data_IF_085206864236
#
_entry.id   IF_085206864236
#
_cell.length_a   1.000
_cell.length_b   1.000
_cell.length_c   1.000
_cell.angle_alpha   90.00
_cell.angle_beta   90.00
_cell.angle_gamma   90.00
#
_symmetry.space_group_name_H-M   'P 1'
#
loop_
_entity.id
_entity.type
_entity.pdbx_description
1 polymer ?
#
# COMPACT_ATOMS: atom_id res chain seq x y z
N UNK A 1 -26.73 10.72 18.73
CA UNK A 1 -26.50 9.71 19.89
C UNK A 1 -28.06 9.01 20.13
N UNK A 2 -27.41 7.91 19.98
CA UNK A 2 -28.81 6.43 20.21
C UNK A 2 -29.80 6.39 19.04
N UNK A 3 -29.02 5.79 18.08
CA UNK A 3 -29.32 4.72 16.98
C UNK A 3 -28.70 4.09 15.91
N UNK A 4 -26.84 3.66 16.48
CA UNK A 4 -26.00 3.21 15.60
C UNK A 4 -25.55 2.47 16.19
N UNK A 5 -25.89 1.63 17.14
CA UNK A 5 -25.29 0.24 18.14
C UNK A 5 -25.69 -1.10 17.75
N UNK A 6 -27.03 -1.23 17.03
CA UNK A 6 -27.73 -2.41 16.90
C UNK A 6 -27.71 -3.45 15.70
N UNK A 7 -27.08 -2.58 14.95
CA UNK A 7 -26.61 -4.00 13.49
C UNK A 7 -25.19 -4.30 13.63
N UNK A 8 -24.31 -4.20 14.10
CA UNK A 8 -22.80 -4.38 14.17
C UNK A 8 -22.83 -5.55 14.75
N UNK A 9 -23.62 -6.61 15.87
CA UNK A 9 -23.77 -7.65 16.78
C UNK A 9 -23.68 -9.09 16.00
N UNK A 10 -24.19 -9.07 14.39
CA UNK A 10 -24.02 -10.10 14.22
C UNK A 10 -23.66 -10.68 12.88
N UNK A 11 -22.75 -9.53 12.29
CA UNK A 11 -21.84 -10.12 10.57
C UNK A 11 -20.51 -10.45 11.55
N UNK A 12 -19.73 -10.05 12.96
CA UNK A 12 -18.62 -10.24 12.97
C UNK A 12 -18.72 -12.00 14.19
N UNK A 13 -19.65 -12.59 14.42
CA UNK A 13 -19.47 -14.02 14.47
C UNK A 13 -19.70 -15.37 13.54
N UNK A 14 -19.98 -14.54 12.52
CA UNK A 14 -19.83 -15.56 11.31
C UNK A 14 -18.46 -15.87 10.30
N UNK A 15 -17.82 -14.14 10.24
CA UNK A 15 -16.58 -14.31 10.49
C UNK A 15 -15.35 -14.80 11.09
N UNK A 16 -16.01 -14.94 12.21
CA UNK A 16 -15.20 -15.58 12.76
C UNK A 16 -15.08 -17.21 13.12
N UNK A 17 -16.23 -17.92 12.91
CA UNK A 17 -16.54 -18.77 12.63
C UNK A 17 -15.94 -19.30 11.85
N UNK A 18 -15.32 -19.26 10.51
CA UNK A 18 -14.39 -19.68 9.26
C UNK A 18 -13.47 -19.46 9.39
N UNK A 19 -12.85 -18.27 10.02
CA UNK A 19 -11.31 -17.98 10.13
C UNK A 19 -10.95 -18.84 11.50
N UNK A 20 -11.76 -19.45 12.20
CA UNK A 20 -10.80 -20.54 12.91
C UNK A 20 -11.64 -22.35 12.31
N UNK A 21 -11.59 -22.36 11.36
CA UNK A 21 -11.28 -23.47 10.30
C UNK A 21 -10.09 -23.66 9.66
N UNK A 22 -9.39 -23.10 9.31
CA UNK A 22 -8.56 -22.80 8.41
C UNK A 22 -7.14 -22.34 9.12
N UNK A 23 -6.92 -21.93 10.26
CA UNK A 23 -5.70 -21.64 10.95
C UNK A 23 -5.78 -21.86 11.95
N UNK A 24 -5.03 -23.26 12.68
CA UNK A 24 -4.35 -23.78 13.88
C UNK A 24 -4.35 -22.38 14.40
N UNK A 25 -3.66 -22.59 16.18
CA UNK A 25 -3.49 -21.39 17.08
C UNK A 25 -1.74 -21.25 16.44
N UNK A 26 -1.19 -20.50 16.77
CA UNK A 26 0.26 -20.15 16.56
C UNK A 26 0.84 -20.87 18.05
N UNK A 27 1.78 -21.87 17.40
CA UNK A 27 2.53 -22.55 18.07
C UNK A 27 3.11 -21.54 19.07
N UNK A 28 3.36 -21.55 20.40
CA UNK A 28 3.93 -20.59 21.29
C UNK A 28 5.69 -20.58 21.20
N UNK A 29 6.21 -20.00 21.28
CA UNK A 29 7.70 -19.57 20.84
C UNK A 29 8.52 -21.10 21.97
N UNK A 30 8.16 -21.92 22.69
CA UNK A 30 8.61 -22.77 23.52
C UNK A 30 8.17 -24.57 22.99
N UNK A 31 7.63 -23.76 21.75
CA UNK A 31 6.73 -25.29 21.40
C UNK A 31 7.40 -25.83 20.26
N UNK A 32 8.60 -24.91 19.26
CA UNK A 32 9.38 -25.37 18.70
C UNK A 32 10.44 -26.47 19.45
N UNK A 33 10.22 -27.03 20.06
CA UNK A 33 11.23 -28.50 20.45
C UNK A 33 11.15 -29.43 19.05
N UNK A 34 12.56 -29.26 18.23
CA UNK A 34 12.81 -30.31 17.11
C UNK A 34 12.51 -31.47 17.83
N UNK A 35 11.78 -32.33 16.76
CA UNK A 35 10.80 -32.99 17.22
C UNK A 35 11.83 -34.23 16.84
N UNK A 36 13.12 -33.89 15.87
CA UNK A 36 14.32 -34.82 16.13
C UNK A 36 15.43 -34.94 17.51
N UNK A 37 14.91 -34.55 18.41
CA UNK A 37 15.64 -34.32 19.65
C UNK A 37 15.02 -35.22 21.00
N UNK A 38 13.80 -36.02 20.57
CA UNK A 38 13.72 -37.07 21.57
C UNK A 38 14.10 -38.49 20.51
N UNK A 39 14.82 -39.46 20.72
CA UNK A 39 15.02 -40.50 20.51
C UNK A 39 16.43 -41.18 20.01
N UNK A 40 17.68 -40.13 20.73
CA UNK A 40 18.77 -40.43 21.10
C UNK A 40 19.35 -39.49 21.86
N UNK A 41 20.04 -40.17 22.97
CA UNK A 41 20.75 -38.99 23.93
C UNK A 41 22.17 -39.21 23.71
N UNK A 42 22.53 -38.58 22.93
CA UNK A 42 24.44 -38.33 22.78
C UNK A 42 25.11 -39.59 23.43
N UNK A 43 25.43 -40.31 22.04
CA UNK A 43 26.67 -41.03 23.03
C UNK A 43 27.68 -41.09 24.31
N UNK A 44 27.87 -39.86 24.33
CA UNK A 44 29.09 -38.89 25.14
C UNK A 44 28.18 -38.96 26.59
N UNK A 45 26.79 -38.97 26.68
CA UNK A 45 26.09 -38.49 27.79
C UNK A 45 26.20 -40.23 28.30
N UNK A 46 25.57 -41.24 27.56
CA UNK A 46 25.30 -42.47 27.77
C UNK A 46 26.77 -42.98 28.19
N UNK A 47 27.70 -42.47 28.05
CA UNK A 47 29.44 -43.36 27.59
C UNK A 47 29.56 -43.33 29.79
N UNK A 48 29.11 -41.41 29.87
CA UNK A 48 29.50 -40.86 31.32
C UNK A 48 29.00 -41.58 32.11
N UNK A 49 27.55 -42.11 32.07
CA UNK A 49 26.52 -43.12 33.21
C UNK A 49 27.27 -44.38 32.91
N UNK A 50 27.56 -45.05 32.17
CA UNK A 50 28.42 -46.15 31.95
C UNK A 50 29.44 -46.06 32.63
N UNK A 51 30.61 -45.28 32.39
CA UNK A 51 31.46 -44.84 33.04
C UNK A 51 31.60 -45.09 34.98
N UNK A 52 30.50 -44.07 34.94
CA UNK A 52 30.15 -44.21 36.27
C UNK A 52 29.95 -45.04 36.95
N UNK A 53 28.67 -45.81 36.58
CA UNK A 53 28.48 -47.28 36.84
C UNK A 53 29.41 -48.62 37.27
N UNK A 54 30.14 -48.72 36.22
CA UNK A 54 31.73 -49.61 35.81
C UNK A 54 32.59 -48.83 37.36
N UNK A 55 32.57 -46.95 37.59
CA UNK A 55 33.44 -47.75 39.38
C UNK A 55 33.06 -47.51 39.95
N UNK A 56 31.38 -47.20 40.19
CA UNK A 56 30.79 -47.98 41.59
C UNK A 56 30.72 -49.17 41.45
N UNK A 57 30.60 -50.24 40.78
CA UNK A 57 30.68 -51.92 40.77
C UNK A 57 31.79 -52.30 41.22
N UNK A 58 33.26 -51.03 40.68
CA UNK A 58 34.59 -51.35 41.56
C UNK A 58 34.70 -51.16 42.69
N UNK A 59 34.23 -50.06 43.15
CA UNK A 59 34.45 -49.94 44.19
C UNK A 59 33.75 -50.72 45.47
N UNK A 60 32.11 -51.06 45.23
CA UNK A 60 31.71 -52.24 45.58
C UNK A 60 31.79 -53.62 45.57
N UNK A 61 32.56 -53.96 44.61
CA UNK A 61 33.77 -55.16 44.72
C UNK A 61 34.76 -55.27 45.69
N UNK A 62 35.55 -54.43 45.77
CA UNK A 62 36.41 -53.69 46.36
C UNK A 62 36.06 -54.04 48.20
N UNK A 63 35.33 -53.23 48.67
CA UNK A 63 34.99 -52.89 49.64
C UNK A 63 34.39 -54.52 50.57
N UNK A 64 33.55 -55.27 49.44
CA UNK A 64 32.87 -56.75 49.42
C UNK A 64 34.39 -57.73 49.97
N UNK A 65 35.65 -57.37 48.87
CA UNK A 65 36.94 -58.01 49.35
C UNK A 65 37.50 -57.79 50.32
N UNK A 66 37.50 -56.60 51.14
CA UNK A 66 38.45 -56.06 52.23
C UNK A 66 36.75 -56.61 53.10
N UNK A 67 35.88 -56.18 53.20
CA UNK A 67 34.84 -57.18 54.06
C UNK A 67 35.58 -58.65 54.54
N UNK A 68 35.71 -59.40 53.48
CA UNK A 68 35.20 -61.12 53.46
C UNK A 68 37.06 -61.54 52.32
N UNK A 69 37.78 -61.30 52.93
CA UNK A 69 38.96 -61.67 52.60
C UNK A 69 39.40 -63.49 52.21
N UNK A 70 38.31 -64.46 52.96
CA UNK A 70 38.64 -65.79 52.81
C UNK A 70 38.13 -66.04 51.76
N UNK A 71 39.07 -67.16 51.06
CA UNK A 71 38.54 -67.49 49.73
C UNK A 71 37.47 -69.18 50.14
N UNK A 72 37.21 -69.50 51.30
CA UNK A 72 36.09 -70.32 51.58
C UNK A 72 34.45 -70.08 51.55
N UNK A 73 33.66 -70.87 51.13
CA UNK A 73 32.21 -70.24 50.82
C UNK A 73 32.25 -69.63 51.73
N UNK A 74 30.46 -68.71 51.48
CA UNK A 74 29.53 -68.52 52.77
C UNK A 74 29.08 -69.19 53.21
N UNK A 75 29.08 -70.48 52.90
CA UNK A 75 27.71 -71.56 53.70
C UNK A 75 28.45 -72.09 54.32
N UNK A 76 29.96 -72.34 54.44
CA UNK A 76 30.54 -73.18 54.84
C UNK A 76 31.23 -72.36 56.55
N UNK A 77 31.41 -70.65 56.24
CA UNK A 77 31.87 -69.83 57.41
C UNK A 77 30.66 -69.44 58.16
N UNK A 78 29.23 -69.30 57.40
CA UNK A 78 27.88 -68.67 58.24
C UNK A 78 26.56 -69.57 58.09
N UNK A 79 26.39 -70.39 57.21
CA UNK A 79 26.08 -71.66 57.65
C UNK A 79 25.29 -72.06 56.27
N UNK A 80 24.24 -73.33 56.21
CA UNK A 80 23.76 -73.67 54.86
C UNK A 80 23.03 -72.79 54.25
N UNK A 81 22.46 -71.86 54.99
CA UNK A 81 21.45 -70.71 54.15
C UNK A 81 22.62 -69.77 53.36
N UNK A 82 23.57 -69.64 53.33
CA UNK A 82 24.66 -68.91 52.80
C UNK A 82 24.94 -68.73 51.24
N UNK A 83 25.08 -68.13 50.55
CA UNK A 83 25.62 -68.62 49.05
C UNK A 83 26.58 -69.49 48.91
N UNK A 84 26.65 -70.12 47.98
CA UNK A 84 27.40 -71.06 47.70
C UNK A 84 28.77 -70.25 47.03
N UNK A 85 29.30 -69.49 47.25
CA UNK A 85 30.54 -68.66 46.75
C UNK A 85 31.64 -67.98 48.06
N UNK A 86 32.51 -67.76 47.98
CA UNK A 86 33.20 -67.04 48.35
C UNK A 86 33.71 -65.34 48.41
N UNK A 87 34.17 -64.76 49.40
CA UNK A 87 34.11 -63.20 49.23
C UNK A 87 34.94 -62.74 47.81
N UNK A 88 35.83 -63.32 47.93
CA UNK A 88 36.54 -62.82 46.41
C UNK A 88 35.60 -63.67 44.74
N UNK A 89 34.98 -64.12 44.70
CA UNK A 89 34.35 -64.77 44.27
C UNK A 89 33.06 -63.77 43.85
N UNK A 90 32.73 -63.65 45.28
CA UNK A 90 31.28 -62.82 45.56
C UNK A 90 32.21 -60.94 44.92
N UNK A 91 32.87 -60.68 44.77
CA UNK A 91 33.50 -59.36 44.15
C UNK A 91 33.81 -59.89 42.86
N UNK A 92 34.14 -60.90 42.28
CA UNK A 92 34.17 -60.78 40.80
C UNK A 92 32.89 -61.29 40.35
N UNK A 93 31.91 -61.55 40.82
CA UNK A 93 30.59 -61.57 40.13
C UNK A 93 29.68 -60.47 40.53
N UNK A 94 29.97 -59.08 41.01
CA UNK A 94 29.56 -57.98 41.01
C UNK A 94 30.34 -57.46 40.10
N UNK A 95 31.91 -57.39 39.57
CA UNK A 95 32.47 -57.20 38.70
C UNK A 95 31.44 -57.72 37.29
N UNK A 96 30.83 -59.01 37.04
CA UNK A 96 30.50 -59.06 35.50
C UNK A 96 29.83 -58.25 34.97
N UNK A 97 28.79 -57.10 35.38
CA UNK A 97 27.83 -56.39 34.08
C UNK A 97 29.00 -55.62 33.67
N UNK A 98 30.18 -55.42 33.86
CA UNK A 98 31.60 -54.49 33.27
C UNK A 98 31.59 -55.33 32.20
N UNK A 99 31.93 -56.21 31.84
CA UNK A 99 31.70 -57.14 30.21
C UNK A 99 30.58 -56.06 29.27
N UNK A 100 29.53 -56.93 29.90
CA UNK A 100 28.26 -56.11 29.12
C UNK A 100 28.68 -54.37 28.36
N UNK A 101 29.11 -53.84 30.05
CA UNK A 101 29.25 -52.42 29.96
C UNK A 101 30.03 -51.90 28.57
N UNK A 102 31.14 -52.87 28.66
CA UNK A 102 32.66 -52.67 27.73
C UNK A 102 31.98 -52.88 26.50
N UNK A 103 30.70 -54.03 25.99
CA UNK A 103 30.41 -54.10 24.85
C UNK A 103 29.67 -53.55 24.25
N UNK A 104 28.56 -52.61 24.79
CA UNK A 104 27.53 -51.88 24.75
C UNK A 104 28.25 -50.09 24.57
N UNK A 105 29.58 -49.92 24.61
CA UNK A 105 29.82 -48.50 24.57
C UNK A 105 29.62 -47.71 23.68
N UNK A 106 30.05 -48.77 22.34
CA UNK A 106 29.11 -47.62 20.79
C UNK A 106 27.62 -47.48 20.42
N UNK A 107 26.77 -48.51 21.14
CA UNK A 107 25.35 -48.69 21.26
C UNK A 107 24.44 -47.26 21.29
N UNK A 108 23.72 -47.00 20.77
CA UNK A 108 22.59 -46.10 20.79
C UNK A 108 21.68 -46.48 21.55
N UNK A 109 21.64 -46.22 23.23
CA UNK A 109 21.09 -46.46 24.14
C UNK A 109 20.19 -45.51 24.54
N UNK A 110 18.80 -45.96 24.80
CA UNK A 110 17.54 -44.51 24.96
C UNK A 110 17.73 -43.74 25.47
N UNK A 111 17.01 -43.02 25.40
CA UNK A 111 16.91 -42.15 26.68
C UNK A 111 16.45 -42.32 27.93
N UNK A 112 15.43 -42.86 28.07
CA UNK A 112 14.72 -43.88 29.03
C UNK A 112 16.03 -44.41 30.17
N UNK A 113 16.82 -45.67 29.39
CA UNK A 113 17.38 -46.64 29.99
C UNK A 113 18.93 -45.71 30.54
N UNK A 114 19.14 -44.74 29.86
CA UNK A 114 20.21 -44.34 30.31
C UNK A 114 19.68 -43.01 31.59
N UNK A 115 18.58 -43.31 31.30
CA UNK A 115 17.68 -42.33 32.86
C UNK A 115 17.72 -43.72 33.76
N UNK A 116 17.39 -45.12 33.59
CA UNK A 116 17.41 -45.77 34.49
C UNK A 116 18.83 -46.70 34.91
N UNK A 117 20.00 -46.28 34.27
CA UNK A 117 21.51 -46.53 34.18
C UNK A 117 22.16 -45.90 36.03
N UNK A 118 21.67 -44.25 35.23
CA UNK A 118 21.98 -43.32 36.31
C UNK A 118 21.66 -43.52 37.60
N UNK A 119 20.21 -44.20 37.72
CA UNK A 119 19.66 -44.43 39.13
C UNK A 119 20.47 -45.58 39.69
N UNK A 120 21.25 -46.50 38.84
CA UNK A 120 22.00 -47.61 39.34
C UNK A 120 23.62 -47.28 40.36
N UNK A 121 23.79 -45.89 39.55
CA UNK A 121 24.94 -45.33 40.51
C UNK A 121 24.71 -45.18 41.71
N UNK A 122 23.26 -44.39 41.97
CA UNK A 122 23.07 -43.66 43.37
C UNK A 122 22.54 -44.97 44.15
N UNK A 123 22.24 -45.99 43.53
CA UNK A 123 21.63 -47.27 44.40
C UNK A 123 22.63 -47.87 44.95
N UNK A 124 23.90 -47.86 43.69
CA UNK A 124 25.00 -48.32 44.65
C UNK A 124 26.10 -47.56 45.87
N UNK A 125 25.74 -46.58 45.41
CA UNK A 125 26.35 -45.61 46.97
C UNK A 125 25.35 -45.88 47.91
N UNK A 126 24.10 -46.76 48.17
CA UNK A 126 23.19 -46.59 49.18
C UNK A 126 23.73 -48.03 49.60
N UNK A 127 23.64 -48.75 48.95
CA UNK A 127 23.98 -50.16 49.05
C UNK A 127 25.66 -50.40 49.92
N UNK A 128 26.80 -49.41 49.19
CA UNK A 128 28.38 -49.08 50.00
C UNK A 128 27.66 -48.34 51.59
N UNK A 129 26.92 -47.59 51.53
CA UNK A 129 27.02 -46.97 52.95
C UNK A 129 26.14 -48.20 54.34
N UNK A 130 25.51 -48.58 53.56
CA UNK A 130 23.92 -48.94 54.56
C UNK A 130 24.03 -50.61 54.05
N UNK A 131 24.15 -51.47 53.22
CA UNK A 131 24.08 -52.98 52.72
C UNK A 131 25.36 -53.67 53.16
N UNK A 132 26.38 -53.55 52.32
CA UNK A 132 28.01 -53.92 52.69
C UNK A 132 28.54 -54.39 54.23
N UNK A 133 28.18 -53.28 54.90
CA UNK A 133 28.82 -53.51 56.36
C UNK A 133 27.99 -54.69 57.05
N UNK A 134 26.72 -55.24 56.63
CA UNK A 134 25.85 -56.38 57.03
C UNK A 134 26.39 -58.04 56.27
N UNK A 135 27.21 -57.79 55.65
CA UNK A 135 28.16 -58.87 54.97
C UNK A 135 28.62 -59.95 56.03
N UNK A 136 29.22 -59.82 56.63
CA UNK A 136 29.98 -60.95 57.70
C UNK A 136 28.76 -61.39 58.49
N UNK A 137 28.92 -62.55 58.40
CA UNK A 137 27.63 -63.49 59.57
C UNK A 137 26.34 -63.70 59.26
N UNK A 138 25.45 -63.63 60.12
CA UNK A 138 24.13 -64.19 59.14
C UNK A 138 23.06 -63.45 58.09
N UNK A 139 23.77 -62.11 58.22
CA UNK A 139 22.81 -61.62 57.53
C UNK A 139 23.57 -61.84 55.75
N UNK A 140 24.37 -62.34 55.66
CA UNK A 140 24.92 -62.10 54.28
C UNK A 140 24.41 -63.02 52.99
N UNK A 141 23.25 -63.80 53.11
CA UNK A 141 22.55 -64.43 52.21
C UNK A 141 21.14 -63.17 51.87
N UNK A 142 20.95 -62.07 53.03
CA UNK A 142 20.36 -60.94 52.20
C UNK A 142 21.15 -59.77 51.14
N UNK A 143 22.15 -59.68 52.02
CA UNK A 143 23.46 -58.84 51.60
C UNK A 143 23.77 -59.46 50.20
N UNK A 144 23.35 -60.77 49.68
CA UNK A 144 23.84 -61.08 48.29
C UNK A 144 22.54 -61.37 47.72
N UNK A 145 21.23 -61.33 48.24
CA UNK A 145 19.81 -61.15 46.96
C UNK A 145 19.59 -59.50 47.02
N UNK A 146 20.43 -58.87 48.06
CA UNK A 146 20.06 -57.07 47.41
C UNK A 146 21.22 -56.87 45.76
N UNK A 147 22.15 -57.25 46.13
CA UNK A 147 23.10 -57.39 45.28
C UNK A 147 22.66 -58.18 43.76
N UNK A 148 22.66 -59.50 44.20
CA UNK A 148 21.64 -60.10 42.59
C UNK A 148 21.08 -58.93 42.38
N UNK A 149 20.23 -58.62 43.02
CA UNK A 149 18.90 -57.72 42.06
C UNK A 149 19.30 -56.45 41.08
N UNK A 150 20.79 -56.17 41.96
CA UNK A 150 21.15 -55.10 41.24
C UNK A 150 21.68 -55.33 40.28
N UNK A 151 22.76 -56.51 40.36
CA UNK A 151 23.47 -56.73 39.03
C UNK A 151 22.23 -57.69 37.67
N UNK A 152 20.87 -58.36 37.88
CA UNK A 152 20.42 -58.67 37.12
C UNK A 152 19.18 -57.58 36.52
N UNK A 153 19.14 -56.34 37.15
CA UNK A 153 18.70 -55.29 36.62
C UNK A 153 19.91 -54.56 35.72
N UNK A 154 20.93 -54.66 35.89
CA UNK A 154 21.88 -54.17 34.85
C UNK A 154 21.86 -54.82 33.72
N UNK A 155 21.92 -56.46 33.95
CA UNK A 155 21.96 -57.24 32.52
C UNK A 155 20.81 -57.06 31.70
N UNK A 156 19.95 -57.20 32.89
CA UNK A 156 18.74 -56.67 31.78
C UNK A 156 18.35 -55.83 30.71
N UNK A 157 18.90 -54.24 31.43
CA UNK A 157 19.01 -53.11 30.90
C UNK A 157 19.88 -53.10 29.47
N UNK A 158 21.12 -53.58 29.94
CA UNK A 158 22.18 -54.00 28.86
C UNK A 158 21.87 -55.10 27.44
N UNK A 159 21.53 -56.52 27.93
CA UNK A 159 21.47 -57.54 27.19
C UNK A 159 20.42 -57.00 26.02
N UNK A 160 19.50 -55.83 25.62
CA UNK A 160 18.65 -55.65 24.41
C UNK A 160 19.43 -54.74 23.53
N UNK A 161 20.74 -54.04 24.28
CA UNK A 161 22.14 -53.82 23.11
C UNK A 161 22.90 -54.44 22.46
N UNK A 162 22.67 -55.81 23.10
CA UNK A 162 23.94 -56.76 22.27
C UNK A 162 23.51 -57.11 20.87
N UNK A 163 24.57 -57.09 20.13
CA UNK A 163 24.40 -57.45 18.29
C UNK A 163 23.81 -59.12 18.53
N UNK A 164 22.87 -59.31 17.93
CA UNK A 164 21.99 -60.43 17.96
C UNK A 164 22.88 -61.84 17.26
N UNK A 165 24.35 -61.68 17.30
CA UNK A 165 24.93 -62.74 16.20
C UNK A 165 25.48 -64.16 17.04
N UNK A 166 24.82 -63.78 18.54
CA UNK A 166 24.99 -65.32 19.11
C UNK A 166 24.45 -66.33 18.89
N UNK A 167 23.35 -66.57 18.27
CA UNK A 167 22.63 -67.52 18.46
C UNK A 167 22.76 -68.85 16.63
N UNK A 168 23.90 -68.69 16.50
CA UNK A 168 24.25 -69.12 15.46
C UNK A 168 25.78 -70.21 15.71
N UNK A 169 24.78 -71.88 16.39
CA UNK A 169 26.04 -72.59 16.17
C UNK A 169 26.93 -72.72 14.81
N UNK A 170 28.35 -72.13 15.28
CA UNK A 170 29.27 -72.51 14.29
C UNK A 170 29.57 -73.72 13.62
N UNK A 171 29.19 -74.40 12.70
CA UNK A 171 29.06 -75.94 12.11
C UNK A 171 30.28 -75.44 11.45
N UNK A 172 30.70 -74.45 11.07
CA UNK A 172 32.35 -74.32 10.55
C UNK A 172 33.60 -74.71 11.41
N UNK A 173 32.97 -74.98 13.10
CA UNK A 173 34.37 -75.06 13.79
C UNK A 173 34.01 -76.83 14.44
N UNK A 174 32.82 -76.82 14.36
CA UNK A 174 32.68 -78.69 14.11
C UNK A 174 33.54 -79.44 13.05
N UNK A 175 33.88 -78.76 11.73
CA UNK A 175 34.49 -79.41 10.60
C UNK A 175 35.77 -79.26 10.51
N UNK A 176 36.37 -78.29 11.13
CA UNK A 176 37.95 -77.95 11.02
C UNK A 176 38.49 -78.83 12.49
N UNK A 177 37.81 -79.64 13.33
CA UNK A 177 38.32 -79.80 14.78
C UNK A 177 37.97 -81.80 14.38
N UNK A 178 37.73 -82.11 13.51
CA UNK A 178 37.30 -83.49 12.73
C UNK A 178 36.87 -83.93 14.27
N UNK A 179 36.11 -83.85 15.08
CA UNK A 179 35.09 -84.11 16.00
C UNK A 179 34.15 -85.04 15.75
N UNK A 180 33.47 -85.49 14.44
CA UNK A 180 31.92 -85.87 14.13
C UNK A 180 32.43 -87.14 12.48
N UNK A 181 32.40 -88.63 12.85
CA UNK A 181 32.53 -89.40 11.82
C UNK A 181 31.66 -88.70 10.50
N UNK A 182 32.43 -88.97 9.07
CA UNK A 182 31.57 -88.30 8.11
C UNK A 182 30.25 -88.92 7.93
N UNK A 183 29.78 -89.57 8.40
CA UNK A 183 28.34 -90.11 8.34
C UNK A 183 27.19 -89.17 9.14
N UNK A 184 27.77 -88.72 10.32
CA UNK A 184 26.71 -88.05 10.91
C UNK A 184 26.84 -86.17 10.07
N UNK A 185 28.41 -85.88 9.62
CA UNK A 185 28.13 -84.72 9.34
C UNK A 185 27.28 -84.73 7.84
N UNK A 186 27.28 -85.52 7.21
CA UNK A 186 25.99 -85.63 5.95
C UNK A 186 25.07 -85.79 6.52
N UNK A 187 24.31 -85.98 7.48
CA UNK A 187 22.92 -86.28 7.73
C UNK A 187 23.07 -84.87 8.16
N UNK A 188 23.64 -84.17 9.26
CA UNK A 188 23.43 -83.04 9.60
C UNK A 188 23.62 -81.88 8.26
N UNK A 189 24.10 -82.20 7.05
CA UNK A 189 24.01 -81.13 6.01
C UNK A 189 23.03 -81.16 5.31
N UNK A 190 22.29 -82.28 5.34
CA UNK A 190 20.81 -82.84 4.66
C UNK A 190 19.85 -82.06 5.18
N UNK A 191 20.21 -82.26 6.78
CA UNK A 191 18.88 -81.40 7.50
C UNK A 191 19.41 -79.84 7.61
N UNK A 192 20.03 -79.38 7.25
CA UNK A 192 20.61 -77.91 7.51
C UNK A 192 20.08 -77.55 6.18
N UNK A 193 20.24 -78.08 4.87
CA UNK A 193 19.25 -77.73 3.79
C UNK A 193 18.42 -78.09 3.33
N UNK A 194 17.31 -79.02 4.48
CA UNK A 194 16.00 -79.52 4.32
C UNK A 194 15.16 -77.83 5.04
N UNK A 195 16.33 -77.44 6.34
CA UNK A 195 15.58 -75.99 6.92
C UNK A 195 15.56 -75.27 6.11
N UNK A 196 16.66 -75.12 5.21
CA UNK A 196 17.34 -73.70 4.51
C UNK A 196 15.90 -73.72 3.35
N UNK A 197 15.26 -75.00 2.80
CA UNK A 197 14.05 -74.85 1.60
C UNK A 197 13.01 -74.85 2.70
N UNK A 198 12.69 -75.14 3.90
CA UNK A 198 11.34 -74.74 4.03
C UNK A 198 11.22 -73.45 4.55
N UNK A 199 12.93 -72.67 5.22
CA UNK A 199 12.26 -71.18 5.23
C UNK A 199 12.27 -70.35 3.59
N UNK A 200 12.76 -70.77 2.49
CA UNK A 200 12.58 -70.35 1.39
C UNK A 200 10.77 -70.17 0.68
N UNK A 201 10.61 -71.65 0.93
CA UNK A 201 9.15 -71.49 0.82
C UNK A 201 8.01 -71.10 1.71
N UNK A 202 8.20 -70.91 2.91
CA UNK A 202 8.02 -69.93 3.96
C UNK A 202 7.40 -68.36 3.17
N UNK A 203 8.62 -68.15 2.45
CA UNK A 203 8.72 -66.43 2.59
C UNK A 203 8.06 -66.29 0.80
N UNK A 204 7.54 -67.37 0.04
CA UNK A 204 7.20 -66.99 -1.04
C UNK A 204 5.99 -67.19 -0.71
N UNK A 205 5.23 -67.99 0.19
CA UNK A 205 3.99 -68.38 0.57
C UNK A 205 3.45 -66.71 0.87
N UNK A 206 4.11 -66.58 1.96
CA UNK A 206 3.89 -65.05 2.05
C UNK A 206 3.73 -63.67 1.53
N UNK A 207 4.68 -63.71 0.56
CA UNK A 207 4.30 -62.47 -0.50
C UNK A 207 3.40 -63.03 -1.40
N UNK A 208 2.80 -64.13 -1.41
CA UNK A 208 1.30 -64.57 -2.43
C UNK A 208 0.37 -64.20 -1.85
N UNK A 209 0.31 -64.42 -0.47
CA UNK A 209 -0.76 -63.79 0.43
C UNK A 209 -0.94 -62.80 0.78
N UNK A 210 0.11 -61.75 1.01
CA UNK A 210 -0.03 -60.35 0.56
C UNK A 210 -0.20 -59.51 -0.33
N UNK A 211 -0.18 -60.01 -1.51
CA UNK A 211 -0.96 -60.02 -3.36
C UNK A 211 -2.06 -60.30 -3.46
N UNK A 212 -2.72 -61.15 -2.64
CA UNK A 212 -3.98 -61.47 -3.04
C UNK A 212 -4.82 -60.69 -1.97
N UNK A 213 -4.06 -60.61 -0.86
CA UNK A 213 -5.01 -59.38 0.21
C UNK A 213 -4.88 -58.05 -0.58
N UNK A 214 -3.84 -57.79 -0.71
CA UNK A 214 -3.93 -56.08 -1.68
C UNK A 214 -4.93 -55.77 -2.84
N UNK A 215 -4.98 -57.26 -3.56
CA UNK A 215 -5.84 -56.82 -4.73
C UNK A 215 -7.73 -57.46 -4.32
N UNK A 216 -7.80 -58.09 -3.51
CA UNK A 216 -9.14 -58.24 -2.63
C UNK A 216 -9.27 -56.40 -2.21
N UNK A 217 -8.55 -55.75 -1.06
CA UNK A 217 -8.80 -54.53 -0.81
C UNK A 217 -9.04 -53.83 -2.18
N UNK A 218 -8.38 -53.39 -2.94
CA UNK A 218 -8.55 -52.40 -4.30
C UNK A 218 -9.88 -53.25 -4.63
N UNK A 219 -10.43 -54.55 -4.94
CA UNK A 219 -11.30 -54.90 -5.55
C UNK A 219 -12.67 -54.48 -4.84
N UNK A 220 -12.71 -54.04 -3.36
CA UNK A 220 -13.55 -53.83 -3.04
C UNK A 220 -14.01 -52.05 -3.08
N UNK A 221 -12.85 -51.65 -3.18
CA UNK A 221 -13.05 -49.63 -3.34
C UNK A 221 -13.47 -49.48 -4.64
N UNK A 222 -12.93 -50.54 -6.26
CA UNK A 222 -13.44 -49.99 -6.88
C UNK A 222 -15.08 -49.50 -7.48
N UNK A 223 -16.29 -50.41 -7.09
CA UNK A 223 -17.34 -49.39 -7.24
C UNK A 223 -17.58 -48.67 -6.76
N UNK A 224 -16.95 -47.90 -5.71
CA UNK A 224 -17.38 -46.46 -5.22
C UNK A 224 -16.61 -45.60 -5.78
N UNK A 225 -15.21 -45.74 -6.19
CA UNK A 225 -14.88 -45.12 -7.25
C UNK A 225 -15.13 -44.58 -8.43
N UNK A 226 -16.06 -45.64 -8.95
CA UNK A 226 -16.59 -45.77 -10.32
C UNK A 226 -17.78 -44.98 -10.24
N UNK A 227 -18.83 -45.01 -8.99
CA UNK A 227 -19.80 -44.02 -9.02
C UNK A 227 -19.17 -42.30 -8.30
N UNK A 228 -18.11 -42.20 -8.19
CA UNK A 228 -17.84 -41.30 -6.99
C UNK A 228 -17.10 -40.32 -8.98
N UNK A 229 -16.89 -40.76 -9.86
CA UNK A 229 -16.28 -40.44 -11.08
C UNK A 229 -17.83 -40.18 -11.87
N UNK A 230 -18.64 -41.29 -12.00
CA UNK A 230 -19.80 -40.64 -12.51
C UNK A 230 -20.53 -39.59 -11.98
N UNK A 231 -20.70 -39.33 -10.98
CA UNK A 231 -21.22 -38.26 -9.80
C UNK A 231 -20.15 -36.83 -10.03
N UNK A 232 -18.57 -36.67 -9.93
CA UNK A 232 -17.89 -35.80 -10.48
C UNK A 232 -18.08 -35.38 -12.33
N UNK A 233 -18.16 -36.40 -12.99
CA UNK A 233 -18.76 -35.71 -14.52
C UNK A 233 -19.70 -35.67 -14.45
N UNK A 234 -20.89 -35.66 -13.67
CA UNK A 234 -22.27 -34.74 -14.15
C UNK A 234 -22.22 -33.52 -13.12
N UNK A 235 -21.31 -33.14 -12.44
CA UNK A 235 -21.29 -32.21 -11.44
C UNK A 235 -20.43 -30.80 -12.50
N UNK A 236 -18.91 -31.44 -13.31
CA UNK A 236 -18.09 -31.23 -14.57
C UNK A 236 -19.44 -30.86 -15.22
N UNK A 237 -20.37 -31.58 -15.58
CA UNK A 237 -21.41 -30.93 -17.01
C UNK A 237 -21.94 -29.99 -16.27
N UNK A 238 -22.69 -30.03 -15.59
CA UNK A 238 -23.58 -28.86 -14.86
C UNK A 238 -22.68 -27.45 -14.58
N UNK A 239 -21.87 -27.82 -14.25
CA UNK A 239 -20.72 -26.34 -13.86
C UNK A 239 -20.17 -25.89 -15.34
N UNK A 240 -20.04 -26.41 -16.23
CA UNK A 240 -19.72 -25.88 -18.27
C UNK A 240 -21.17 -25.09 -18.56
N UNK A 241 -22.47 -25.44 -18.21
CA UNK A 241 -23.44 -24.98 -18.30
C UNK A 241 -23.45 -23.36 -17.62
N UNK A 242 -23.22 -23.81 -16.52
CA UNK A 242 -23.54 -22.53 -15.37
C UNK A 242 -22.49 -21.59 -16.14
N UNK A 243 -20.87 -21.88 -15.97
CA UNK A 243 -19.78 -20.99 -17.29
C UNK A 243 -20.35 -20.72 -18.49
N UNK A 244 -21.36 -20.89 -19.07
CA UNK A 244 -21.84 -21.06 -20.43
C UNK A 244 -22.80 -19.59 -19.76
N UNK A 245 -24.11 -20.00 -19.01
CA UNK A 245 -24.33 -18.96 -18.88
C UNK A 245 -24.14 -17.86 -18.24
N UNK A 246 -23.10 -17.98 -16.83
CA UNK A 246 -22.24 -16.80 -16.79
C UNK A 246 -21.55 -16.07 -17.41
N UNK A 247 -20.97 -16.64 -18.77
CA UNK A 247 -20.28 -16.05 -19.61
C UNK A 247 -21.21 -15.11 -20.62
N UNK A 248 -22.21 -15.38 -20.57
CA UNK A 248 -23.83 -15.15 -21.54
C UNK A 248 -23.88 -14.06 -20.87
N UNK A 249 -24.39 -14.30 -19.73
CA UNK A 249 -25.20 -12.66 -18.80
C UNK A 249 -23.69 -11.57 -18.95
N UNK A 250 -22.72 -12.33 -18.94
CA UNK A 250 -21.50 -10.97 -18.20
C UNK A 250 -21.07 -10.10 -19.96
N UNK A 251 -21.09 -11.04 -20.52
CA UNK A 251 -20.99 -10.32 -21.80
C UNK A 251 -22.16 -9.22 -22.70
N UNK A 252 -22.99 -9.60 -22.00
CA UNK A 252 -24.52 -9.30 -22.49
C UNK A 252 -24.48 -7.50 -21.65
N UNK A 253 -23.64 -7.57 -20.00
CA UNK A 253 -23.90 -6.48 -18.96
C UNK A 253 -22.66 -6.18 -19.85
N UNK A 254 -21.22 -6.51 -20.05
CA UNK A 254 -20.63 -5.66 -21.02
C UNK A 254 -21.31 -4.75 -22.28
N UNK A 255 -22.01 -5.32 -22.98
CA UNK A 255 -22.50 -4.44 -24.20
C UNK A 255 -23.43 -3.53 -23.13
N UNK A 256 -24.11 -3.97 -22.99
CA UNK A 256 -24.64 -2.58 -21.52
C UNK A 256 -23.81 -1.29 -21.27
N UNK A 257 -22.69 -1.87 -20.65
CA UNK A 257 -21.85 -0.68 -19.94
C UNK A 257 -21.59 0.08 -21.16
N UNK A 258 -20.89 -0.82 -22.08
CA UNK A 258 -20.35 -0.47 -23.57
C UNK A 258 -21.43 0.98 -23.95
N UNK A 259 -22.68 0.84 -23.91
CA UNK A 259 -23.93 1.59 -24.87
C UNK A 259 -24.09 2.58 -23.33
N UNK A 260 -23.77 2.62 -22.05
CA UNK A 260 -24.01 3.63 -21.11
C UNK A 260 -22.91 4.43 -21.26
N UNK A 261 -21.52 4.06 -21.55
CA UNK A 261 -20.49 4.69 -21.62
C UNK A 261 -20.66 5.59 -22.74
N UNK A 262 -21.04 5.26 -24.07
CA UNK A 262 -21.19 6.12 -25.04
C UNK A 262 -22.67 7.01 -24.73
N UNK A 263 -23.37 6.75 -23.91
CA UNK A 263 -24.60 7.84 -24.00
C UNK A 263 -24.02 8.81 -22.54
N UNK A 264 -22.84 8.16 -22.09
CA UNK A 264 -22.37 9.09 -20.53
C UNK A 264 -21.65 10.18 -21.56
N UNK A 265 -20.65 9.65 -22.63
CA UNK A 265 -19.93 10.48 -23.37
C UNK A 265 -20.82 11.55 -23.99
N UNK A 266 -21.53 11.09 -24.59
CA UNK A 266 -22.41 12.03 -25.11
C UNK A 266 -23.34 13.19 -24.50
N UNK A 267 -23.76 12.53 -23.49
CA UNK A 267 -24.20 13.66 -22.26
C UNK A 267 -23.63 14.45 -21.75
N UNK A 268 -21.89 14.45 -21.50
CA UNK A 268 -20.67 14.66 -21.06
C UNK A 268 -20.56 16.34 -22.00
N UNK A 269 -20.78 15.90 -23.38
CA UNK A 269 -20.36 16.41 -24.41
C UNK A 269 -21.66 18.12 -24.55
N UNK A 270 -23.01 17.21 -24.66
CA UNK A 270 -24.23 18.24 -24.52
C UNK A 270 -23.75 18.81 -22.98
N UNK A 271 -23.82 18.73 -21.37
CA UNK A 271 -23.39 19.18 -20.91
C UNK A 271 -22.47 20.34 -20.72
N UNK A 272 -21.65 19.98 -21.60
CA UNK A 272 -20.29 20.91 -21.66
C UNK A 272 -20.88 21.99 -22.53
N UNK A 273 -21.50 21.59 -23.42
CA UNK A 273 -21.66 22.86 -24.27
C UNK A 273 -23.04 23.45 -23.76
N UNK A 274 -23.93 22.88 -22.85
CA UNK A 274 -24.96 23.77 -22.14
C UNK A 274 -24.08 24.70 -21.30
N UNK A 275 -23.22 24.18 -20.29
CA UNK A 275 -22.27 25.03 -19.43
C UNK A 275 -21.68 26.44 -20.28
N UNK A 276 -21.33 26.40 -21.24
CA UNK A 276 -20.70 26.96 -22.14
C UNK A 276 -21.13 28.08 -22.50
N UNK A 277 -22.84 27.59 -22.82
CA UNK A 277 -23.40 28.55 -23.42
C UNK A 277 -24.47 29.59 -22.09
N UNK A 278 -24.43 28.71 -21.02
CA UNK A 278 -24.90 29.55 -20.00
C UNK A 278 -23.49 30.22 -19.43
N UNK A 279 -22.56 30.07 -19.12
CA UNK A 279 -21.38 31.15 -19.03
C UNK A 279 -21.18 31.81 -19.83
N UNK A 280 -21.23 31.72 -21.18
CA UNK A 280 -21.13 32.80 -22.26
C UNK A 280 -22.29 33.97 -21.71
N UNK A 281 -23.71 33.72 -21.73
CA UNK A 281 -24.98 34.07 -21.59
C UNK A 281 -24.80 34.91 -20.45
N UNK A 282 -24.21 34.23 -18.97
CA UNK A 282 -23.99 35.03 -17.98
C UNK A 282 -23.16 36.12 -17.91
N UNK A 283 -21.89 35.58 -18.94
CA UNK A 283 -20.79 36.38 -18.80
C UNK A 283 -21.16 38.01 -19.65
N UNK A 284 -21.82 37.74 -20.59
CA UNK A 284 -22.81 39.01 -21.43
C UNK A 284 -23.72 39.63 -20.36
N UNK A 285 -24.58 39.07 -19.72
CA UNK A 285 -25.51 39.65 -18.61
C UNK A 285 -25.17 40.50 -17.35
N UNK A 286 -23.47 40.23 -17.26
CA UNK A 286 -22.85 40.53 -16.42
C UNK A 286 -22.16 41.45 -16.02
N UNK A 287 -21.49 42.06 -15.56
CA UNK A 287 -20.32 43.44 -15.06
C UNK A 287 -18.92 43.11 -16.69
N UNK A 288 -19.12 41.86 -17.00
CA UNK A 288 -17.96 41.48 -17.89
C UNK A 288 -18.60 42.14 -19.21
N UNK A 289 -19.71 41.39 -19.43
CA UNK A 289 -20.76 41.95 -20.55
C UNK A 289 -20.17 43.12 -20.92
N UNK A 290 -20.82 43.84 -19.98
CA UNK A 290 -21.22 45.12 -19.79
C UNK A 290 -19.96 46.57 -19.72
N UNK A 291 -18.87 45.94 -18.87
CA UNK A 291 -17.33 46.18 -19.48
C UNK A 291 -16.69 46.26 -20.56
N UNK A 292 -17.64 45.49 -21.55
CA UNK A 292 -17.14 44.67 -22.58
C UNK A 292 -17.55 45.66 -23.85
N UNK A 293 -19.19 46.13 -23.70
CA UNK A 293 -19.69 47.10 -24.45
C UNK A 293 -19.46 48.41 -24.06
N UNK A 294 -19.10 48.90 -23.18
CA UNK A 294 -18.43 50.17 -22.63
C UNK A 294 -16.91 49.89 -23.52
N UNK A 295 -16.24 49.62 -23.64
CA UNK A 295 -14.63 49.65 -24.25
C UNK A 295 -15.06 49.41 -25.74
N UNK A 296 -16.16 48.52 -26.32
CA UNK A 296 -16.93 49.11 -27.65
C UNK A 296 -17.47 50.40 -28.04
N UNK A 297 -17.78 50.83 -27.30
CA UNK A 297 -18.72 52.42 -27.07
C UNK A 297 -17.42 53.34 -27.69
N UNK A 298 -16.70 53.47 -26.53
CA UNK A 298 -15.04 54.51 -26.28
C UNK A 298 -14.23 53.93 -27.40
N UNK A 299 -13.81 53.01 -28.02
CA UNK A 299 -12.97 52.32 -29.10
C UNK A 299 -14.20 53.16 -30.44
N UNK A 300 -15.20 53.07 -30.93
CA UNK A 300 -15.79 53.24 -31.79
C UNK A 300 -15.92 54.85 -31.96
N UNK A 301 -15.88 55.45 -30.32
CA UNK A 301 -16.29 57.38 -30.53
C UNK A 301 -14.93 57.25 -30.91
N UNK A 302 -13.68 56.69 -30.23
CA UNK A 302 -12.22 57.59 -30.27
C UNK A 302 -11.84 57.30 -32.13
N UNK A 303 -11.74 55.56 -32.63
CA UNK A 303 -11.79 55.71 -33.74
C UNK A 303 -12.80 56.90 -34.70
N UNK A 304 -13.91 57.24 -34.43
CA UNK A 304 -15.01 58.10 -35.05
C UNK A 304 -14.00 59.46 -34.82
N UNK A 305 -13.57 60.16 -33.39
CA UNK A 305 -12.69 61.16 -33.23
C UNK A 305 -11.25 61.02 -34.20
N UNK A 306 -10.84 59.92 -34.43
CA UNK A 306 -9.94 60.17 -35.65
C UNK A 306 -9.94 60.83 -36.53
N UNK A 307 -11.29 60.26 -37.15
CA UNK A 307 -12.03 60.38 -38.77
C UNK A 307 -12.16 62.06 -38.39
N UNK A 308 -12.88 62.21 -37.88
CA UNK A 308 -12.93 63.86 -37.58
C UNK A 308 -11.89 64.84 -37.37
N UNK A 309 -10.78 63.80 -36.97
CA UNK A 309 -9.70 65.16 -36.72
C UNK A 309 -9.10 65.26 -38.40
N UNK A 310 -8.96 63.79 -39.15
CA UNK A 310 -8.21 64.00 -40.32
C UNK A 310 -9.40 65.02 -41.35
N UNK A 311 -10.68 65.24 -41.24
CA UNK A 311 -12.11 65.96 -41.95
C UNK A 311 -11.75 67.24 -41.88
N UNK A 312 -10.80 67.51 -40.31
CA UNK A 312 -10.73 69.02 -39.68
C UNK A 312 -9.58 69.38 -40.58
N UNK A 313 -8.36 68.32 -40.90
CA UNK A 313 -7.01 68.69 -41.34
C UNK A 313 -7.55 68.98 -42.48
N UNK A 314 -8.02 68.23 -43.62
CA UNK A 314 -8.36 68.81 -44.67
C UNK A 314 -9.31 70.02 -44.98
N UNK A 315 -9.93 69.78 -44.13
CA UNK A 315 -10.96 71.63 -44.00
C UNK A 315 -10.13 72.72 -44.25
N UNK A 316 -8.99 72.64 -42.95
CA UNK A 316 -8.06 73.36 -42.63
C UNK A 316 -7.60 73.68 -44.24
N UNK A 317 -6.84 72.45 -44.66
CA UNK A 317 -5.72 72.66 -46.10
C UNK A 317 -6.58 73.62 -46.91
N UNK A 318 -7.35 72.74 -47.24
CA UNK A 318 -8.85 73.08 -48.45
C UNK A 318 -8.95 75.28 -47.89
N UNK A 319 -9.11 75.52 -46.42
CA UNK A 319 -8.99 77.01 -46.32
C UNK A 319 -7.76 77.42 -46.29
N UNK A 320 -6.78 77.19 -46.20
CA UNK A 320 -5.58 78.11 -46.91
C UNK A 320 -5.45 77.71 -48.39
N UNK A 321 -5.93 77.33 -49.26
CA UNK A 321 -5.50 76.95 -50.73
C UNK A 321 -6.57 78.35 -50.92
N UNK A 322 -7.85 77.83 -50.94
CA UNK A 322 -9.04 79.03 -51.25
C UNK A 322 -8.28 80.24 -50.76
N UNK A 323 -8.15 80.35 -49.47
CA UNK A 323 -7.55 82.02 -48.93
C UNK A 323 -6.76 82.07 -50.07
N UNK A 324 -5.93 81.53 -50.00
CA UNK A 324 -4.19 82.00 -51.32
C UNK A 324 -4.47 82.10 -52.34
N UNK A 325 -5.53 81.68 -52.99
CA UNK A 325 -5.89 81.64 -54.27
C UNK A 325 -6.56 82.69 -54.30
N UNK A 326 -7.69 83.25 -53.25
CA UNK A 326 -8.70 84.65 -53.38
C UNK A 326 -7.69 85.49 -53.19
N UNK A 327 -7.00 85.71 -52.29
CA UNK A 327 -6.16 86.92 -51.87
C UNK A 327 -4.81 87.18 -52.94
N UNK A 328 -4.56 86.19 -53.43
CA UNK A 328 -3.61 86.45 -54.87
C UNK A 328 -4.56 86.98 -56.09
N UNK A 329 -5.83 86.76 -56.27
CA UNK A 329 -7.04 87.60 -57.24
C UNK A 329 -7.28 88.76 -56.72
N UNK A 330 -7.28 88.93 -55.56
CA UNK A 330 -7.61 90.23 -55.34
C UNK A 330 -6.27 90.93 -55.28
N UNK A 331 -5.25 90.84 -54.61
CA UNK A 331 -4.55 91.27 -55.04
C UNK A 331 -3.49 91.46 -56.22
N UNK A 332 -3.76 90.74 -57.40
CA UNK A 332 -3.30 91.13 -58.87
C UNK A 332 -4.94 91.71 -59.53
N UNK A 333 -5.90 91.97 -58.66
CA UNK A 333 -7.01 93.12 -59.64
C UNK A 333 -6.93 94.33 -58.71
N UNK A 334 -5.66 94.79 -57.67
CA UNK A 334 -4.83 95.81 -57.18
C UNK A 334 -4.28 96.40 -58.14
N UNK A 335 -3.40 95.91 -58.97
CA UNK A 335 -2.24 96.07 -59.72
C UNK A 335 -2.58 96.32 -60.85
N UNK A 336 -3.69 96.10 -61.02
CA UNK A 336 -4.43 96.93 -62.33
C UNK A 336 -4.55 98.49 -62.65
N UNK A 337 -4.48 99.13 -63.94
CA UNK A 337 -4.95 100.63 -63.82
C UNK A 337 -6.00 100.60 -64.13
N UNK A 338 -6.84 101.56 -63.26
CA UNK A 338 -8.22 101.73 -63.85
C UNK A 338 -9.13 101.08 -63.29
N UNK A 339 -8.92 100.18 -61.73
CA UNK A 339 -10.17 99.22 -61.41
C UNK A 339 -11.46 99.81 -60.87
N UNK A 340 -12.64 99.12 -61.16
CA UNK A 340 -13.63 99.91 -60.72
C UNK A 340 -13.76 99.41 -59.26
N UNK A 341 -14.31 100.38 -58.03
CA UNK A 341 -14.41 100.12 -57.29
C UNK A 341 -15.65 99.11 -56.67
N UNK A 342 -16.56 99.37 -57.52
CA UNK A 342 -17.33 97.96 -56.98
C UNK A 342 -17.07 96.69 -57.55
N UNK A 343 -16.34 96.35 -58.28
CA UNK A 343 -15.63 95.51 -59.13
C UNK A 343 -14.86 94.41 -58.04
N UNK A 344 -13.63 95.51 -56.90
CA UNK A 344 -13.40 95.44 -56.05
C UNK A 344 -13.96 94.56 -54.79
N UNK A 345 -14.90 95.63 -54.58
CA UNK A 345 -16.18 95.13 -53.24
C UNK A 345 -16.65 93.78 -53.46
N UNK A 346 -16.94 93.50 -54.70
CA UNK A 346 -17.68 92.22 -54.80
C UNK A 346 -16.99 91.40 -54.69
N UNK A 347 -15.72 91.30 -55.13
CA UNK A 347 -14.40 90.75 -55.02
C UNK A 347 -14.06 90.20 -53.78
N UNK A 348 -13.94 91.63 -52.59
CA UNK A 348 -13.53 91.14 -51.38
C UNK A 348 -14.56 90.44 -50.86
N UNK A 349 -16.08 90.47 -50.76
CA UNK A 349 -17.36 89.89 -50.07
C UNK A 349 -17.15 88.30 -50.93
N UNK A 350 -17.33 88.38 -51.82
CA UNK A 350 -16.88 86.80 -51.89
C UNK A 350 -15.94 86.07 -51.29
N UNK A 351 -14.43 86.81 -51.37
CA UNK A 351 -13.36 86.07 -50.60
C UNK A 351 -14.07 85.89 -48.84
N UNK A 352 -14.42 86.89 -48.49
CA UNK A 352 -14.74 87.07 -46.90
C UNK A 352 -15.80 85.79 -47.09
N UNK A 353 -16.60 85.57 -47.85
CA UNK A 353 -17.98 84.53 -47.66
C UNK A 353 -17.10 83.21 -47.92
N UNK A 354 -15.83 83.22 -48.87
CA UNK A 354 -15.32 81.43 -49.28
C UNK A 354 -14.56 80.94 -47.99
N UNK A 355 -13.74 82.25 -47.08
CA UNK A 355 -13.10 81.84 -46.27
C UNK A 355 -13.73 81.42 -45.30
N UNK A 356 -15.00 82.02 -44.94
CA UNK A 356 -16.20 82.13 -43.52
C UNK A 356 -16.91 80.20 -43.32
N UNK A 357 -16.86 79.73 -45.22
CA UNK A 357 -17.28 78.22 -44.63
C UNK A 357 -16.41 77.64 -44.10
N UNK A 358 -15.27 76.95 -44.88
CA UNK A 358 -13.96 76.42 -44.13
C UNK A 358 -13.66 76.71 -42.49
N UNK A 359 -13.51 77.93 -42.39
CA UNK A 359 -13.62 78.55 -41.09
C UNK A 359 -14.83 78.16 -40.03
N UNK A 360 -15.74 78.06 -40.49
CA UNK A 360 -16.75 77.55 -39.70
C UNK A 360 -17.20 76.16 -39.74
N UNK A 361 -16.95 75.24 -40.88
CA UNK A 361 -16.75 73.73 -41.01
C UNK A 361 -15.14 73.38 -39.66
N UNK A 362 -14.33 74.05 -39.57
CA UNK A 362 -13.27 73.74 -38.79
C UNK A 362 -13.59 73.57 -37.34
N UNK A 363 -14.59 74.72 -36.73
CA UNK A 363 -15.08 75.28 -35.79
C UNK A 363 -16.03 74.33 -35.03
N UNK A 364 -16.92 73.86 -35.72
CA UNK A 364 -18.03 72.81 -36.11
C UNK A 364 -17.02 71.75 -35.12
N UNK A 365 -16.23 71.09 -35.99
CA UNK A 365 -15.80 70.11 -35.69
C UNK A 365 -14.36 69.63 -34.90
N UNK A 366 -13.96 71.00 -34.21
CA UNK A 366 -13.54 71.08 -33.05
C UNK A 366 -14.17 70.94 -31.60
N UNK A 367 -15.85 71.17 -31.85
CA UNK A 367 -16.48 71.47 -30.65
C UNK A 367 -17.19 69.63 -30.88
N UNK A 368 -17.25 69.34 -32.24
CA UNK A 368 -17.36 67.95 -32.04
C UNK A 368 -16.72 66.76 -31.79
N UNK A 369 -15.29 66.66 -32.47
CA UNK A 369 -14.26 66.37 -31.78
C UNK A 369 -13.69 65.81 -29.80
N UNK A 370 -13.92 67.42 -29.28
CA UNK A 370 -14.15 67.61 -28.00
C UNK A 370 -14.72 67.12 -27.29
N UNK A 371 -16.30 66.96 -27.44
CA UNK A 371 -17.59 65.98 -26.97
C UNK A 371 -17.28 64.88 -27.71
N UNK A 372 -16.97 64.25 -28.47
CA UNK A 372 -16.98 62.71 -28.81
C UNK A 372 -15.84 62.07 -28.00
N UNK A 373 -14.49 63.22 -27.78
CA UNK A 373 -13.23 62.61 -26.79
C UNK A 373 -14.23 62.56 -25.57
N UNK A 374 -14.47 62.94 -24.98
CA UNK A 374 -14.99 63.23 -23.66
C UNK A 374 -15.85 62.21 -23.13
N UNK A 375 -17.28 62.11 -24.12
CA UNK A 375 -17.37 60.41 -24.30
C UNK A 375 -17.00 59.12 -24.15
N UNK A 376 -15.67 59.12 -25.38
CA UNK A 376 -14.76 58.01 -25.48
C UNK A 376 -14.19 57.76 -24.08
N UNK A 377 -13.67 58.64 -23.44
CA UNK A 377 -13.32 58.33 -22.20
C UNK A 377 -13.97 58.02 -20.36
N UNK A 378 -15.14 58.80 -20.90
CA UNK A 378 -16.29 58.30 -19.87
C UNK A 378 -16.38 57.11 -19.91
N UNK A 379 -16.98 56.34 -21.21
CA UNK A 379 -17.03 54.77 -21.54
C UNK A 379 -15.44 54.39 -21.05
N UNK A 380 -14.42 54.67 -21.52
CA UNK A 380 -13.55 54.03 -21.14
C UNK A 380 -13.43 53.82 -20.00
N UNK A 381 -13.67 54.88 -18.72
CA UNK A 381 -13.72 54.60 -17.60
C UNK A 381 -14.11 53.83 -16.98
N UNK A 382 -16.05 53.71 -17.53
CA UNK A 382 -16.44 52.63 -16.52
C UNK A 382 -16.37 50.89 -17.11
N UNK A 383 -15.75 51.00 -18.42
CA UNK A 383 -14.98 50.03 -18.91
C UNK A 383 -13.94 49.10 -17.75
N UNK A 384 -13.13 49.90 -17.09
CA UNK A 384 -11.96 50.00 -16.75
C UNK A 384 -12.54 49.80 -14.94
N UNK A 385 -13.44 50.23 -14.81
CA UNK A 385 -14.08 49.44 -13.57
C UNK A 385 -14.65 48.75 -13.02
N UNK A 386 -15.41 48.40 -14.54
CA UNK A 386 -16.32 47.24 -14.62
C UNK A 386 -15.04 46.19 -14.64
N UNK A 387 -14.07 45.93 -15.50
CA UNK A 387 -13.02 45.14 -15.08
C UNK A 387 -12.61 45.12 -13.89
N UNK A 388 -12.02 45.83 -13.25
CA UNK A 388 -11.47 45.86 -12.08
C UNK A 388 -12.34 45.44 -10.77
N UNK A 389 -13.52 46.12 -10.67
CA UNK A 389 -14.53 44.61 -10.27
C UNK A 389 -14.18 43.94 -10.56
N UNK A 390 -14.28 43.04 -11.63
CA UNK A 390 -14.52 41.64 -11.81
C UNK A 390 -13.11 40.76 -11.29
N UNK A 391 -12.25 41.83 -11.37
CA UNK A 391 -10.85 41.07 -10.52
C UNK A 391 -10.91 41.21 -9.45
N UNK A 392 -11.26 42.16 -8.86
CA UNK A 392 -11.35 42.41 -7.11
C UNK A 392 -12.84 41.06 -6.60
N UNK A 393 -13.49 41.10 -7.50
CA UNK A 393 -14.80 40.66 -6.59
C UNK A 393 -14.89 39.25 -6.27
N UNK A 394 -13.56 38.12 -7.33
CA UNK A 394 -13.37 37.13 -6.92
C UNK A 394 -12.65 36.91 -5.44
N UNK A 395 -11.35 37.37 -5.44
CA UNK A 395 -10.81 38.23 -4.10
C UNK A 395 -11.36 38.63 -2.97
N UNK A 396 -12.57 39.34 -2.98
CA UNK A 396 -13.01 40.34 -2.20
C UNK A 396 -14.53 38.66 -1.05
N UNK A 397 -14.46 38.11 -2.67
CA UNK A 397 -15.65 37.47 -1.74
C UNK A 397 -15.24 36.21 -0.53
N UNK A 398 -13.79 35.54 -1.03
CA UNK A 398 -13.30 35.30 -0.47
C UNK A 398 -12.78 35.93 1.48
N UNK A 399 -12.72 37.15 1.17
CA UNK A 399 -12.27 38.09 2.21
C UNK A 399 -13.60 38.19 3.63
N UNK A 400 -14.26 39.01 2.85
CA UNK A 400 -15.20 39.11 3.76
C UNK A 400 -16.51 39.83 2.54
N UNK A 401 -17.78 39.29 3.04
CA UNK A 401 -19.06 39.61 2.51
C UNK A 401 -19.73 40.89 2.53
N UNK A 402 -18.86 41.99 3.80
CA UNK A 402 -19.54 43.37 3.72
C UNK A 402 -18.90 44.05 2.70
N UNK A 403 -17.37 43.51 2.76
CA UNK A 403 -16.69 44.27 1.96
C UNK A 403 -17.07 44.19 0.14
N UNK A 404 -17.70 42.86 0.04
CA UNK A 404 -18.08 42.39 -1.62
C UNK A 404 -19.18 43.87 -1.53
N UNK A 405 -19.78 43.51 -0.65
CA UNK A 405 -21.34 44.60 -0.52
C UNK A 405 -20.99 46.00 -1.31
N UNK A 406 -19.84 46.68 -0.29
CA UNK A 406 -19.41 47.95 -0.86
C UNK A 406 -18.96 48.01 -1.92
N UNK A 407 -18.07 47.06 -2.14
CA UNK A 407 -17.38 46.77 -3.82
C UNK A 407 -18.23 46.63 -4.84
N UNK A 408 -19.38 46.01 -4.78
CA UNK A 408 -21.01 46.01 -5.43
C UNK A 408 -21.64 47.40 -5.47
N UNK A 409 -21.83 48.13 -4.33
CA UNK A 409 -22.41 49.28 -4.13
C UNK A 409 -21.59 50.12 -5.26
N UNK A 410 -20.01 50.23 -4.82
CA UNK A 410 -19.39 51.38 -5.77
C UNK A 410 -19.26 50.96 -6.54
N UNK A 411 -19.08 50.02 -7.41
CA UNK A 411 -19.03 49.54 -8.93
C UNK A 411 -20.64 50.38 -9.46
N UNK A 412 -21.32 49.99 -8.86
CA UNK A 412 -22.91 50.36 -9.24
C UNK A 412 -23.38 51.74 -9.23
N UNK A 413 -22.52 52.42 -8.65
CA UNK A 413 -23.09 54.10 -8.69
C UNK A 413 -22.19 54.66 -9.94
N UNK A 414 -20.54 53.98 -9.78
CA UNK A 414 -19.62 54.72 -10.81
C UNK A 414 -20.14 53.97 -12.34
N UNK A 415 -21.09 53.00 -12.23
CA UNK A 415 -21.47 52.89 -13.55
C UNK A 415 -22.68 53.32 -14.23
N UNK A 416 -23.87 53.63 -12.84
CA UNK A 416 -25.15 54.43 -12.88
C UNK A 416 -25.03 55.81 -13.07
N UNK A 417 -23.88 56.64 -13.18
CA UNK A 417 -23.22 58.06 -13.30
C UNK A 417 -23.37 57.91 -15.22
N UNK A 418 -24.42 59.39 -15.12
CA UNK A 418 -24.87 59.81 -16.04
C UNK A 418 -23.84 60.60 -17.29
N UNK A 419 -23.41 59.85 -18.38
CA UNK A 419 -22.49 60.33 -19.05
C UNK A 419 -22.22 61.60 -20.11
N UNK A 420 -23.49 62.82 -19.64
CA UNK A 420 -23.68 64.01 -20.13
C UNK A 420 -23.00 65.15 -18.76
N UNK A 421 -22.37 64.35 -17.58
CA UNK A 421 -22.09 65.58 -16.65
C UNK A 421 -20.94 66.03 -17.64
N UNK A 422 -19.96 65.76 -18.03
CA UNK A 422 -18.74 66.10 -18.77
C UNK A 422 -19.18 66.94 -20.30
N UNK A 423 -20.44 67.20 -20.60
CA UNK A 423 -20.76 67.87 -21.53
C UNK A 423 -21.07 69.30 -21.22
N UNK A 424 -20.86 70.35 -21.34
CA UNK A 424 -21.15 71.79 -21.48
C UNK A 424 -22.82 71.99 -22.31
N UNK A 425 -23.58 72.37 -20.96
CA UNK A 425 -24.92 72.71 -21.43
C UNK A 425 -25.46 73.60 -21.68
N UNK A 426 -24.36 74.81 -22.37
CA UNK A 426 -24.42 75.64 -23.14
C UNK A 426 -23.52 76.26 -24.03
N UNK A 427 -24.03 76.21 -25.13
CA UNK A 427 -23.26 75.77 -26.22
C UNK A 427 -23.22 77.09 -27.34
N UNK A 428 -22.56 78.33 -27.64
CA UNK A 428 -22.79 79.30 -28.20
C UNK A 428 -23.41 78.96 -29.60
N UNK A 429 -24.40 79.38 -30.37
CA UNK A 429 -24.70 79.04 -31.63
C UNK A 429 -23.81 79.31 -32.66
N UNK A 430 -22.72 80.15 -32.67
CA UNK A 430 -21.49 80.42 -33.28
C UNK A 430 -20.27 80.76 -33.02
N UNK A 431 -18.98 80.63 -33.89
CA UNK A 431 -17.60 80.96 -33.77
C UNK A 431 -17.68 82.40 -33.48
N UNK A 432 -18.77 83.03 -34.00
CA UNK A 432 -18.60 85.17 -34.03
C UNK A 432 -19.17 84.84 -32.51
N UNK A 433 -19.99 84.20 -31.51
CA UNK A 433 -20.84 84.46 -30.54
C UNK A 433 -19.52 83.91 -29.64
N UNK A 434 -18.86 82.94 -29.83
CA UNK A 434 -17.82 82.34 -28.74
C UNK A 434 -16.38 83.79 -28.84
N UNK A 435 -16.21 83.77 -30.12
CA UNK A 435 -14.82 84.90 -30.09
C UNK A 435 -14.85 85.98 -29.52
N UNK A 436 -16.56 86.53 -29.61
CA UNK A 436 -17.02 87.86 -28.62
C UNK A 436 -16.84 87.92 -27.27
N UNK A 437 -16.88 87.07 -26.77
CA UNK A 437 -16.38 87.13 -25.09
C UNK A 437 -15.04 87.02 -24.79
N UNK A 438 -14.21 86.46 -25.33
CA UNK A 438 -12.59 86.67 -24.78
C UNK A 438 -12.06 87.81 -25.39
N UNK A 439 -12.47 88.78 -26.63
CA UNK A 439 -12.48 89.76 -27.25
C UNK A 439 -13.44 90.81 -25.91
N UNK A 440 -14.36 91.09 -25.47
CA UNK A 440 -14.94 91.54 -24.62
C UNK A 440 -14.00 91.72 -23.37
N UNK A 441 -13.77 90.48 -22.66
CA UNK A 441 -12.74 90.44 -21.80
C UNK A 441 -11.42 91.18 -21.85
N UNK A 442 -10.85 90.76 -23.25
CA UNK A 442 -9.35 91.35 -23.31
C UNK A 442 -9.40 92.76 -23.12
N UNK A 443 -10.81 93.82 -24.14
CA UNK A 443 -11.11 94.89 -24.05
C UNK A 443 -11.73 95.66 -22.43
N UNK A 444 -11.91 94.63 -21.52
CA UNK A 444 -12.57 95.05 -20.21
C UNK A 444 -11.09 95.13 -19.17
N UNK A 445 -10.32 94.46 -19.72
CA UNK A 445 -9.00 94.22 -18.63
C UNK A 445 -8.80 95.55 -18.31
N UNK A 446 -9.15 96.79 -18.04
CA UNK A 446 -8.78 97.87 -17.86
C UNK A 446 -9.63 98.62 -16.91
N UNK A 447 -9.24 97.83 -15.75
CA UNK A 447 -10.36 98.62 -14.32
C UNK A 447 -9.72 97.57 -13.14
N UNK A 448 -9.12 97.92 -12.21
CA UNK A 448 -8.58 97.39 -11.10
C UNK A 448 -10.05 96.80 -10.49
N UNK A 449 -10.34 96.12 -10.03
CA UNK A 449 -11.64 95.44 -8.85
C UNK A 449 -11.36 95.61 -7.63
N UNK A 450 -11.71 96.67 -6.98
CA UNK A 450 -11.74 96.63 -5.48
C UNK A 450 -12.42 96.03 -4.92
N UNK A 451 -11.95 94.85 -3.69
CA UNK A 451 -13.26 93.85 -2.63
C UNK A 451 -12.78 92.75 -2.88
N UNK A 452 -12.13 92.05 -2.09
CA UNK A 452 -12.15 90.52 -2.01
C UNK A 452 -13.02 90.79 -0.70
N UNK A 453 -13.51 90.65 -0.27
CA UNK A 453 -14.34 89.73 1.07
C UNK A 453 -15.55 89.06 0.80
N UNK A 454 -15.56 88.16 1.82
CA UNK A 454 -16.79 87.09 1.87
C UNK A 454 -16.80 85.60 0.54
N UNK A 455 -17.37 84.51 1.23
CA UNK A 455 -17.16 83.90 2.31
C UNK A 455 -17.24 82.47 2.59
N UNK A 456 -17.30 81.49 3.56
CA UNK A 456 -17.32 80.06 3.56
C UNK A 456 -18.84 80.09 3.64
N UNK A 457 -19.84 79.58 3.04
CA UNK A 457 -20.62 78.30 3.50
C UNK A 457 -21.36 77.38 2.59
N UNK A 458 -22.04 76.06 2.83
CA UNK A 458 -22.54 75.17 2.01
C UNK A 458 -22.19 73.84 1.48
#
# INVERSE_FOLDING_TARGET
>A
MRAHAAMVGNQGWQQLKLDLWLYGPPIPPWANIDSRKCGAVMTEEATRVLNEVSGALDSLAVQIAAMTPSESAFMELWGWNMPAMSGPDFAAYVRSPKALIQSVQDAVITADDVRRLSLVAQRIQYILGNVVNNLPGGNAAHVYVVINSLVENIDTILSQYLPSDNTTLDLKAIEDRNLLPASQLRVLRRTASAIERLGVEQSDLQSKVDTINAVHLVAQELPADVQSLADARSQYAVAQQELADVTGKANESLKEVQLIEEKLVLADVEAQKVLARANSAYSAATTVGLGAAFAERASKLHRSTLVLGLILLVALGCGATITFFRVEFVHKLMLQPNVNFNVLWVNVTFTALSVSAPVWLAWILTRQIGQRFRLAEDYGYKAAVAKAYEGYRAEAAQIDSELTKRLFGIALDRLGEAPLRLVEKDSPGSPAHEAQGPIRQFFAGSRPSKDGVGGSEG
#
